data_IF_972117649314
#
_entry.id   IF_972117649314
#
_cell.length_a   1.000
_cell.length_b   1.000
_cell.length_c   1.000
_cell.angle_alpha   90.00
_cell.angle_beta   90.00
_cell.angle_gamma   90.00
#
_symmetry.space_group_name_H-M   'P 1'
#
loop_
_entity.id
_entity.type
_entity.pdbx_description
1 polymer ?
#
# COMPACT_ATOMS: atom_id res chain seq x y z
N UNK A 1 68.42 18.82 65.62
CA UNK A 1 67.00 19.06 65.02
C UNK A 1 66.21 18.23 64.52
N UNK A 2 65.04 18.37 64.69
CA UNK A 2 63.96 18.83 65.72
C UNK A 2 62.78 18.71 65.11
N UNK A 3 61.73 17.76 65.59
CA UNK A 3 60.22 18.00 65.10
C UNK A 3 59.86 17.09 64.13
N UNK A 4 58.61 16.38 64.18
CA UNK A 4 57.78 15.80 64.74
C UNK A 4 56.65 15.04 64.11
N UNK A 5 56.04 14.35 64.67
CA UNK A 5 54.48 13.92 65.50
C UNK A 5 53.70 14.30 63.76
N UNK A 6 52.84 13.88 62.86
CA UNK A 6 51.36 13.92 62.86
C UNK A 6 50.35 12.97 62.36
N UNK A 7 49.42 11.96 63.03
CA UNK A 7 48.54 10.83 62.68
C UNK A 7 48.02 11.96 61.45
N UNK A 8 47.38 11.14 60.44
CA UNK A 8 46.18 11.49 59.48
C UNK A 8 45.25 10.28 59.63
N UNK A 9 44.15 10.71 60.33
CA UNK A 9 42.72 9.86 60.53
C UNK A 9 42.12 9.40 58.70
N UNK A 10 41.91 8.33 58.80
CA UNK A 10 40.78 7.65 57.61
C UNK A 10 39.86 8.25 57.27
N UNK A 11 39.45 8.10 55.99
CA UNK A 11 38.13 8.86 55.60
C UNK A 11 37.76 7.28 54.97
N UNK A 12 36.65 6.91 55.42
CA UNK A 12 35.49 5.42 55.24
C UNK A 12 34.97 5.99 53.31
N UNK A 13 35.32 5.28 52.46
CA UNK A 13 34.08 5.30 51.45
C UNK A 13 33.17 6.02 51.78
N UNK A 14 32.52 6.80 50.89
CA UNK A 14 30.93 6.90 50.96
C UNK A 14 30.04 6.16 50.44
N UNK A 15 28.94 4.97 50.78
CA UNK A 15 27.73 4.30 50.45
C UNK A 15 27.09 4.76 49.19
N UNK A 16 26.96 4.15 48.45
CA UNK A 16 26.17 3.85 47.05
C UNK A 16 24.71 4.52 47.47
N UNK A 17 24.16 5.75 46.53
CA UNK A 17 23.09 5.98 46.36
C UNK A 17 22.00 5.22 46.47
N UNK A 18 21.11 5.25 47.42
CA UNK A 18 19.85 4.87 47.27
C UNK A 18 18.85 4.96 46.35
N UNK A 19 18.31 4.12 45.81
CA UNK A 19 17.19 3.85 45.15
C UNK A 19 15.99 5.14 45.58
N UNK A 20 15.44 6.28 44.59
CA UNK A 20 14.82 6.94 44.72
C UNK A 20 13.29 6.36 44.73
N UNK A 21 12.49 6.43 46.07
CA UNK A 21 11.22 6.11 45.81
C UNK A 21 10.42 6.97 44.98
N UNK A 22 9.33 6.14 44.35
CA UNK A 22 8.65 7.35 43.81
C UNK A 22 7.05 6.59 44.18
N UNK A 23 5.96 7.74 44.81
CA UNK A 23 4.90 8.06 45.53
C UNK A 23 3.60 7.06 44.55
N UNK A 24 2.75 6.91 45.38
CA UNK A 24 1.47 5.40 45.18
C UNK A 24 0.77 5.82 44.61
N UNK A 25 0.39 4.76 43.82
CA UNK A 25 -1.29 4.69 43.11
C UNK A 25 -2.94 4.50 43.76
N UNK A 26 -3.55 5.66 43.38
CA UNK A 26 -4.58 5.25 43.97
C UNK A 26 -5.50 4.06 43.79
N UNK A 27 -5.89 3.62 44.86
CA UNK A 27 -6.88 2.37 44.75
C UNK A 27 -7.98 3.56 44.87
N UNK A 28 -9.42 2.81 44.14
CA UNK A 28 -10.94 2.65 44.77
C UNK A 28 -11.63 3.12 43.77
N UNK A 29 -12.98 2.53 43.30
CA UNK A 29 -13.46 0.65 44.05
C UNK A 29 -14.73 0.82 42.93
N UNK A 30 -15.09 -0.36 42.37
CA UNK A 30 -15.97 -0.83 42.13
C UNK A 30 -17.69 0.02 42.41
N UNK A 31 -17.92 0.31 41.11
CA UNK A 31 -19.95 0.46 41.30
C UNK A 31 -20.39 0.35 40.26
N UNK A 32 -21.52 -0.36 39.29
CA UNK A 32 -22.42 -0.36 38.69
C UNK A 32 -23.21 0.84 38.70
N UNK A 33 -23.62 1.35 37.56
CA UNK A 33 -25.24 1.95 37.35
C UNK A 33 -24.91 2.26 35.26
N UNK A 34 -25.77 1.68 34.99
CA UNK A 34 -27.41 2.03 33.90
C UNK A 34 -27.55 3.44 34.37
N UNK A 35 -27.67 3.94 33.12
CA UNK A 35 -29.28 4.83 32.37
C UNK A 35 -28.94 5.90 31.38
N UNK A 36 -29.24 5.26 30.45
CA UNK A 36 -30.47 6.44 29.94
C UNK A 36 -30.11 7.65 29.53
N UNK A 37 -29.86 7.74 28.38
CA UNK A 37 -30.02 9.63 27.89
C UNK A 37 -30.86 10.13 27.66
N UNK A 38 -31.37 11.77 28.38
CA UNK A 38 -33.00 11.84 28.53
C UNK A 38 -33.08 12.69 26.86
N UNK A 39 -34.30 12.52 26.29
CA UNK A 39 -34.88 13.75 25.60
C UNK A 39 -35.34 14.88 26.12
N UNK A 40 -34.71 16.08 25.26
CA UNK A 40 -35.30 17.30 25.61
C UNK A 40 -36.75 17.75 24.80
N UNK A 41 -37.79 17.90 25.60
CA UNK A 41 -38.66 18.50 25.25
C UNK A 41 -38.68 19.90 25.90
N UNK A 42 -39.10 20.83 24.82
CA UNK A 42 -39.43 22.17 24.52
C UNK A 42 -39.50 23.12 25.87
N UNK A 43 -39.19 24.58 25.47
CA UNK A 43 -40.72 25.69 24.96
C UNK A 43 -39.64 26.90 25.21
N UNK A 44 -39.84 27.59 24.16
CA UNK A 44 -39.85 29.14 24.25
C UNK A 44 -40.18 30.15 23.27
N UNK A 45 -41.65 30.48 22.98
CA UNK A 45 -42.33 31.39 22.07
C UNK A 45 -41.52 32.60 22.35
N UNK A 46 -41.49 33.51 20.69
CA UNK A 46 -41.11 34.51 20.17
C UNK A 46 -41.30 35.49 18.93
N UNK A 47 -42.49 36.30 18.96
CA UNK A 47 -42.82 36.77 18.00
C UNK A 47 -42.22 37.24 16.55
N UNK A 48 -42.35 37.49 15.65
CA UNK A 48 -42.04 38.20 14.43
C UNK A 48 -43.28 38.11 13.10
N UNK A 49 -43.54 39.23 12.71
CA UNK A 49 -44.01 39.87 12.08
C UNK A 49 -44.61 39.36 10.83
N UNK A 50 -46.21 39.96 9.96
CA UNK A 50 -46.28 39.49 8.36
C UNK A 50 -45.44 40.44 7.59
N UNK A 51 -45.35 39.85 6.78
CA UNK A 51 -44.90 40.43 5.10
C UNK A 51 -45.32 39.30 3.98
N UNK A 52 -45.29 39.61 3.22
CA UNK A 52 -47.03 39.58 1.93
C UNK A 52 -45.92 38.11 0.97
N UNK A 53 -47.29 37.38 0.77
CA UNK A 53 -47.35 36.20 -0.13
C UNK A 53 -46.09 36.79 -2.02
N UNK A 54 -45.26 35.62 -2.34
CA UNK A 54 -44.95 35.71 -3.69
C UNK A 54 -44.79 34.58 -3.80
N UNK A 55 -44.84 33.69 -5.19
CA UNK A 55 -45.57 32.69 -5.44
C UNK A 55 -44.27 31.50 -5.55
N UNK A 56 -45.04 29.90 -5.27
CA UNK A 56 -44.06 28.89 -5.49
C UNK A 56 -44.90 27.87 -6.77
N UNK A 57 -43.78 27.74 -7.68
CA UNK A 57 -44.13 26.99 -8.78
C UNK A 57 -45.04 25.18 -8.39
N UNK A 58 -45.76 24.83 -8.83
CA UNK A 58 -46.43 23.79 -8.80
C UNK A 58 -45.18 22.76 -9.75
N UNK A 59 -45.15 21.37 -8.96
CA UNK A 59 -44.71 20.00 -9.23
C UNK A 59 -45.70 19.51 -10.12
N UNK A 60 -45.65 18.73 -11.23
CA UNK A 60 -46.46 17.36 -11.69
C UNK A 60 -46.60 16.19 -11.33
N UNK A 61 -47.84 15.93 -11.05
CA UNK A 61 -48.05 14.46 -10.55
C UNK A 61 -47.68 13.56 -11.59
N UNK A 62 -47.40 12.42 -10.93
CA UNK A 62 -47.12 11.23 -12.13
C UNK A 62 -48.57 10.69 -12.67
N UNK A 63 -48.19 10.14 -13.97
CA UNK A 63 -49.24 9.76 -14.93
C UNK A 63 -49.28 8.61 -14.90
N UNK A 64 -50.74 7.61 -15.19
CA UNK A 64 -51.07 6.42 -15.22
C UNK A 64 -50.51 5.17 -16.24
N UNK A 65 -50.20 4.29 -15.63
CA UNK A 65 -50.26 2.70 -16.52
C UNK A 65 -51.41 2.56 -17.43
N UNK A 66 -51.08 2.36 -18.72
CA UNK A 66 -51.89 1.01 -19.48
C UNK A 66 -51.37 -0.12 -19.33
N UNK A 67 -52.13 -0.98 -19.39
CA UNK A 67 -51.63 -2.71 -19.24
C UNK A 67 -51.76 -3.05 -20.57
N UNK A 68 -50.65 -3.78 -21.06
CA UNK A 68 -51.05 -4.97 -21.95
C UNK A 68 -50.94 -5.26 -23.30
N UNK A 69 -49.78 -5.79 -23.81
CA UNK A 69 -50.01 -6.46 -25.57
C UNK A 69 -49.09 -7.65 -25.26
N UNK A 70 -49.69 -9.05 -25.23
CA UNK A 70 -48.71 -9.60 -25.48
C UNK A 70 -47.99 -10.34 -26.81
N UNK A 71 -47.20 -10.60 -27.05
CA UNK A 71 -46.23 -11.43 -28.13
C UNK A 71 -44.74 -11.86 -27.56
N UNK A 72 -44.86 -13.14 -27.20
CA UNK A 72 -44.83 -14.36 -27.99
C UNK A 72 -43.02 -13.89 -28.68
N UNK A 73 -42.05 -14.52 -28.20
CA UNK A 73 -41.23 -15.77 -28.98
C UNK A 73 -39.64 -14.71 -28.63
N UNK A 74 -39.02 -15.35 -27.60
CA UNK A 74 -37.74 -16.04 -27.88
C UNK A 74 -37.11 -15.74 -26.88
N UNK A 75 -36.51 -17.45 -25.67
CA UNK A 75 -35.75 -17.03 -25.06
C UNK A 75 -34.56 -17.19 -26.02
N UNK A 76 -33.61 -16.17 -26.09
CA UNK A 76 -32.03 -15.94 -25.92
C UNK A 76 -31.29 -16.66 -24.59
N UNK A 77 -30.84 -17.90 -24.86
CA UNK A 77 -30.08 -18.80 -24.15
C UNK A 77 -28.94 -18.22 -23.85
N UNK A 78 -28.51 -17.25 -22.51
CA UNK A 78 -26.97 -16.89 -22.48
C UNK A 78 -26.66 -18.33 -22.21
N UNK A 79 -25.99 -18.38 -22.81
CA UNK A 79 -25.27 -19.84 -22.37
C UNK A 79 -23.95 -18.97 -21.11
N UNK A 80 -23.56 -19.49 -20.01
CA UNK A 80 -22.85 -19.10 -19.37
C UNK A 80 -21.21 -18.96 -19.59
N UNK A 81 -20.96 -17.74 -19.49
CA UNK A 81 -19.58 -17.52 -20.08
C UNK A 81 -18.52 -18.61 -19.34
N UNK A 82 -18.35 -19.86 -20.00
CA UNK A 82 -16.94 -20.45 -19.72
C UNK A 82 -15.91 -19.82 -19.35
N UNK A 83 -15.51 -19.49 -18.26
CA UNK A 83 -14.43 -18.75 -18.36
C UNK A 83 -12.83 -19.61 -18.81
N UNK A 84 -11.83 -20.05 -19.03
CA UNK A 84 -10.84 -20.63 -19.39
C UNK A 84 -10.39 -20.84 -17.63
N UNK A 85 -10.47 -22.32 -17.08
CA UNK A 85 -10.35 -22.58 -16.41
C UNK A 85 -8.54 -22.99 -16.19
N UNK A 86 -7.59 -21.61 -15.91
CA UNK A 86 -6.57 -21.91 -16.16
C UNK A 86 -6.47 -23.54 -15.62
N UNK A 87 -5.36 -23.58 -15.79
CA UNK A 87 -4.87 -25.27 -15.81
C UNK A 87 -4.62 -25.21 -13.77
N UNK A 88 -5.54 -26.20 -13.32
CA UNK A 88 -5.77 -26.40 -12.01
C UNK A 88 -4.84 -27.04 -11.11
N UNK A 89 -3.32 -26.12 -11.05
CA UNK A 89 -2.07 -26.73 -10.25
C UNK A 89 -2.97 -27.06 -8.67
N UNK A 90 -2.74 -28.83 -8.62
CA UNK A 90 -3.49 -29.20 -7.49
C UNK A 90 -2.81 -28.73 -6.11
N UNK A 91 -3.89 -28.28 -5.34
CA UNK A 91 -3.62 -27.84 -4.15
C UNK A 91 -2.76 -28.22 -3.32
N UNK A 92 -1.81 -27.79 -2.56
CA UNK A 92 -0.76 -28.35 -2.02
C UNK A 92 -1.45 -28.31 -0.17
N UNK A 93 -1.25 -29.20 0.34
CA UNK A 93 -1.62 -29.63 1.99
C UNK A 93 -0.84 -30.40 2.35
N UNK A 94 -0.19 -29.59 3.93
CA UNK A 94 1.04 -30.09 4.98
C UNK A 94 0.53 -30.56 6.15
N UNK A 95 0.69 -31.61 6.53
CA UNK A 95 0.28 -32.54 7.62
C UNK A 95 1.09 -32.76 8.58
N UNK A 96 0.97 -31.97 10.06
CA UNK A 96 1.94 -32.05 10.73
C UNK A 96 2.06 -32.80 11.78
N UNK A 97 2.52 -33.63 12.36
CA UNK A 97 2.36 -34.61 13.18
C UNK A 97 3.58 -35.18 14.09
N UNK A 98 4.01 -35.69 14.73
CA UNK A 98 5.31 -36.03 15.36
C UNK A 98 5.08 -37.91 15.47
N UNK A 99 3.88 -38.36 15.02
CA UNK A 99 3.54 -39.69 15.14
C UNK A 99 3.78 -40.14 13.72
N UNK A 100 5.08 -40.85 12.80
CA UNK A 100 5.06 -41.02 11.51
C UNK A 100 3.94 -42.15 10.97
N UNK A 101 3.19 -43.22 11.55
CA UNK A 101 2.76 -43.71 11.46
C UNK A 101 0.99 -43.09 11.46
N UNK A 102 0.29 -41.57 12.06
CA UNK A 102 -0.24 -40.84 11.81
C UNK A 102 -0.16 -40.25 10.51
N UNK A 103 0.93 -39.41 9.94
CA UNK A 103 1.42 -38.87 8.85
C UNK A 103 1.57 -39.99 7.51
N UNK A 104 1.77 -41.48 7.80
CA UNK A 104 1.28 -42.21 6.76
C UNK A 104 -0.14 -42.49 6.84
N UNK A 105 -1.02 -42.67 7.58
CA UNK A 105 -2.50 -42.70 7.79
C UNK A 105 -2.96 -41.70 6.98
N UNK A 106 -2.53 -40.63 7.18
CA UNK A 106 -3.61 -39.29 6.38
C UNK A 106 -2.66 -39.77 4.95
N UNK A 107 -1.27 -39.60 4.69
CA UNK A 107 -1.08 -39.91 3.38
C UNK A 107 -1.83 -41.16 2.68
N UNK A 108 -2.23 -42.31 3.00
CA UNK A 108 -2.96 -43.17 2.86
C UNK A 108 -4.73 -42.83 2.24
N UNK A 109 -4.68 -41.67 3.38
CA UNK A 109 -6.56 -41.87 3.13
C UNK A 109 -6.82 -40.15 2.29
N UNK A 110 -5.58 -39.66 1.96
CA UNK A 110 -5.84 -38.90 1.27
C UNK A 110 -4.98 -38.71 -0.08
N UNK A 111 -4.44 -40.12 -0.19
CA UNK A 111 -4.05 -40.04 -1.45
C UNK A 111 -4.95 -40.24 -2.81
N UNK A 112 -6.28 -40.42 -2.76
CA UNK A 112 -6.81 -40.09 -3.66
C UNK A 112 -7.67 -38.77 -3.86
N UNK A 113 -6.99 -37.84 -3.39
CA UNK A 113 -7.76 -36.93 -2.81
C UNK A 113 -6.87 -35.98 -4.18
N UNK A 114 -7.55 -34.31 -4.63
CA UNK A 114 -7.08 -33.90 -5.98
C UNK A 114 -5.90 -33.16 -4.60
N UNK A 115 -5.09 -33.46 -4.00
CA UNK A 115 -4.26 -32.50 -3.26
C UNK A 115 -2.81 -33.17 -3.56
N UNK A 116 -1.89 -32.19 -3.35
CA UNK A 116 -0.42 -32.61 -3.34
C UNK A 116 -0.21 -32.12 -1.49
N UNK A 117 0.34 -33.45 -1.37
CA UNK A 117 1.18 -33.59 0.41
C UNK A 117 1.60 -33.38 0.44
N UNK A 118 2.58 -32.84 1.72
CA UNK A 118 3.60 -32.55 2.28
C UNK A 118 3.64 -33.37 3.92
N UNK A 119 4.71 -33.75 4.28
CA UNK A 119 4.31 -33.81 5.62
C UNK A 119 5.88 -33.11 6.60
N UNK A 120 5.05 -33.17 8.08
CA UNK A 120 6.30 -32.63 8.60
C UNK A 120 6.46 -33.24 10.12
N UNK A 121 7.56 -33.72 10.59
CA UNK A 121 7.33 -34.62 12.28
C UNK A 121 6.90 -33.81 12.88
N UNK A 122 6.42 -32.61 12.73
CA UNK A 122 6.61 -31.19 13.93
C UNK A 122 6.26 -29.21 13.60
N UNK A 123 6.20 -29.35 14.84
CA UNK A 123 5.68 -27.36 14.35
C UNK A 123 6.85 -26.58 13.50
N UNK A 124 8.44 -26.92 13.92
CA UNK A 124 9.64 -26.10 13.56
C UNK A 124 9.72 -27.00 12.09
N UNK A 125 9.56 -28.42 11.53
CA UNK A 125 9.70 -28.72 10.29
C UNK A 125 8.59 -28.32 9.43
N UNK A 126 7.46 -28.37 9.89
CA UNK A 126 6.38 -27.51 9.67
C UNK A 126 6.24 -26.17 8.86
N UNK A 127 7.14 -24.87 9.62
CA UNK A 127 7.56 -23.98 9.17
C UNK A 127 8.58 -23.89 8.12
N UNK A 128 9.43 -24.91 8.36
CA UNK A 128 10.73 -24.82 7.24
C UNK A 128 10.13 -24.97 5.89
N UNK A 129 9.27 -25.85 5.99
CA UNK A 129 8.34 -26.61 4.86
C UNK A 129 7.14 -25.03 3.90
N UNK A 130 7.11 -24.52 4.89
CA UNK A 130 5.58 -23.43 3.86
C UNK A 130 6.57 -22.55 3.63
N UNK A 131 7.88 -22.35 4.87
CA UNK A 131 8.74 -21.17 3.93
C UNK A 131 9.48 -21.63 2.60
N UNK A 132 10.04 -23.30 2.39
CA UNK A 132 10.97 -23.58 1.88
C UNK A 132 10.08 -23.61 0.42
N UNK A 133 8.99 -24.34 0.52
CA UNK A 133 7.75 -24.83 -0.37
C UNK A 133 7.02 -24.55 -0.75
N UNK A 134 6.73 -23.71 -0.05
CA UNK A 134 5.17 -22.81 0.02
C UNK A 134 4.90 -22.23 -0.94
N UNK A 135 3.68 -22.14 -1.89
CA UNK A 135 2.25 -21.78 -1.03
C UNK A 135 1.82 -22.72 -0.62
N UNK A 136 1.37 -23.63 0.80
CA UNK A 136 0.24 -23.94 0.84
C UNK A 136 -1.37 -23.47 1.65
N UNK A 137 -2.31 -24.18 0.53
CA UNK A 137 -3.44 -24.08 0.77
C UNK A 137 -4.14 -24.17 2.19
N UNK A 138 -4.09 -25.56 2.74
CA UNK A 138 -4.40 -25.97 3.86
C UNK A 138 -3.12 -26.90 4.58
N UNK A 139 -3.13 -26.32 5.98
CA UNK A 139 -2.29 -27.38 7.05
C UNK A 139 -3.11 -27.93 8.11
N UNK A 140 -2.83 -29.22 8.12
CA UNK A 140 -3.34 -29.89 9.59
C UNK A 140 -2.63 -30.35 10.10
N UNK A 141 -2.88 -29.96 11.55
CA UNK A 141 -1.71 -29.70 12.91
C UNK A 141 -2.58 -30.95 13.76
N UNK A 142 -1.71 -31.71 14.28
CA UNK A 142 -1.72 -32.79 15.65
C UNK A 142 -1.49 -31.17 16.69
N UNK A 143 -2.32 -31.46 17.92
CA UNK A 143 -2.29 -30.49 19.04
C UNK A 143 -0.99 -30.82 20.06
N UNK A 144 -0.58 -32.35 19.99
CA UNK A 144 0.49 -32.72 20.56
C UNK A 144 1.75 -33.25 20.50
N UNK A 145 2.96 -32.04 19.99
CA UNK A 145 3.92 -32.09 19.54
C UNK A 145 5.15 -31.84 20.21
N UNK A 146 5.97 -32.57 20.80
CA UNK A 146 6.91 -32.17 21.65
C UNK A 146 7.73 -30.69 21.00
N UNK A 147 8.23 -29.89 21.45
CA UNK A 147 8.99 -28.79 21.08
C UNK A 147 7.74 -27.99 20.85
N UNK A 148 7.52 -27.72 20.06
CA UNK A 148 6.47 -27.00 19.40
C UNK A 148 5.16 -27.27 19.39
N UNK A 149 3.61 -27.00 20.04
CA UNK A 149 2.52 -27.44 20.25
C UNK A 149 1.49 -27.31 18.66
N UNK A 150 0.74 -27.83 18.00
CA UNK A 150 -0.05 -27.72 17.90
C UNK A 150 -0.53 -26.04 17.73
N UNK A 151 -1.24 -25.51 18.31
CA UNK A 151 -1.93 -24.40 18.64
C UNK A 151 -0.72 -23.29 18.30
N UNK A 152 0.68 -23.27 18.74
CA UNK A 152 1.65 -22.50 18.85
C UNK A 152 2.46 -22.45 17.63
N UNK A 153 2.48 -23.80 17.03
CA UNK A 153 2.45 -23.64 15.40
C UNK A 153 1.29 -22.79 14.23
N UNK A 154 -0.06 -23.51 14.68
CA UNK A 154 -1.02 -22.58 13.84
C UNK A 154 -0.92 -21.14 14.04
N UNK A 155 -0.71 -20.64 15.33
CA UNK A 155 -0.62 -19.43 15.60
C UNK A 155 1.02 -18.54 14.77
N UNK A 156 1.85 -19.32 14.54
CA UNK A 156 3.12 -18.72 13.55
C UNK A 156 2.85 -18.72 12.26
N UNK A 157 1.65 -20.16 11.61
CA UNK A 157 1.37 -20.15 10.31
C UNK A 157 0.56 -18.83 10.12
N UNK A 158 -0.42 -18.50 11.19
CA UNK A 158 -1.58 -17.69 10.96
C UNK A 158 -0.49 -16.16 10.59
N UNK A 159 1.12 -15.56 11.71
CA UNK A 159 1.36 -14.59 11.31
C UNK A 159 2.32 -14.75 9.84
N UNK A 160 2.81 -15.36 9.64
CA UNK A 160 3.76 -15.67 8.52
C UNK A 160 3.19 -16.17 6.97
N UNK A 161 2.37 -16.77 7.46
CA UNK A 161 1.28 -17.39 6.33
C UNK A 161 -0.25 -17.32 6.30
N UNK A 162 -0.26 -15.72 6.31
CA UNK A 162 -2.08 -15.51 6.99
C UNK A 162 -3.08 -16.05 5.83
N UNK A 163 -2.76 -16.85 4.29
CA UNK A 163 -3.47 -16.98 3.73
C UNK A 163 -3.63 -18.40 3.76
N UNK A 164 -3.23 -19.15 4.41
CA UNK A 164 -3.21 -20.70 4.31
C UNK A 164 -4.20 -20.92 5.62
N UNK A 165 -4.90 -21.94 5.20
CA UNK A 165 -6.09 -22.40 5.72
C UNK A 165 -5.51 -23.96 7.12
N UNK A 166 -6.00 -22.99 8.20
CA UNK A 166 -5.40 -23.88 9.63
C UNK A 166 -6.56 -24.74 10.24
N UNK A 167 -6.26 -26.46 10.09
CA UNK A 167 -6.68 -26.91 10.75
C UNK A 167 -6.29 -27.57 11.56
N UNK A 168 -6.85 -28.13 12.95
CA UNK A 168 -6.29 -28.45 14.28
C UNK A 168 -7.01 -30.19 14.13
N UNK A 169 -5.96 -31.02 14.54
CA UNK A 169 -6.67 -32.61 14.58
C UNK A 169 -6.26 -32.64 16.26
N UNK A 170 -7.04 -33.16 16.96
CA UNK A 170 -6.64 -33.24 18.51
C UNK A 170 -7.36 -34.33 18.88
N UNK A 171 -6.69 -35.54 20.09
CA UNK A 171 -7.27 -36.27 20.86
C UNK A 171 -8.93 -35.38 22.00
N UNK A 172 -9.68 -36.44 22.12
CA UNK A 172 -10.91 -35.95 22.62
C UNK A 172 -10.16 -35.06 24.50
N UNK A 173 -9.41 -35.51 24.82
CA UNK A 173 -9.10 -35.15 26.13
C UNK A 173 -8.27 -34.05 26.02
N UNK A 174 -7.93 -33.25 25.30
CA UNK A 174 -7.54 -32.10 24.54
C UNK A 174 -8.46 -30.99 24.47
N UNK A 175 -9.53 -31.34 23.74
CA UNK A 175 -10.60 -30.56 23.18
C UNK A 175 -10.92 -28.86 24.04
N UNK A 176 -11.25 -29.19 24.80
CA UNK A 176 -11.24 -28.10 26.33
C UNK A 176 -9.84 -27.07 26.45
N UNK A 177 -9.31 -27.49 26.59
CA UNK A 177 -7.79 -26.68 26.16
C UNK A 177 -7.38 -26.35 24.83
N UNK A 178 -7.37 -26.89 23.72
CA UNK A 178 -7.46 -26.59 22.92
C UNK A 178 -8.58 -25.40 22.08
N UNK A 179 -9.71 -25.05 22.84
CA UNK A 179 -11.02 -24.02 22.42
C UNK A 179 -10.17 -22.66 22.86
N UNK A 180 -9.78 -22.67 23.86
CA UNK A 180 -9.30 -21.61 24.97
C UNK A 180 -7.73 -21.40 23.58
N UNK A 181 -7.29 -21.95 23.32
CA UNK A 181 -5.53 -21.73 22.45
C UNK A 181 -6.16 -21.19 21.38
N UNK A 182 -7.33 -21.77 20.67
CA UNK A 182 -7.98 -21.25 19.70
C UNK A 182 -8.19 -19.92 19.27
N UNK A 183 -8.30 -19.03 19.92
CA UNK A 183 -8.59 -17.73 19.42
C UNK A 183 -7.32 -17.25 19.46
N UNK A 184 -5.94 -17.56 19.70
CA UNK A 184 -5.26 -16.82 18.66
C UNK A 184 -4.70 -17.25 17.96
N UNK A 185 -4.49 -18.56 17.49
CA UNK A 185 -4.49 -19.12 15.92
C UNK A 185 -5.35 -18.95 14.86
N UNK A 186 -6.61 -18.12 14.77
CA UNK A 186 -7.82 -18.50 14.03
C UNK A 186 -7.73 -19.66 13.28
N UNK A 187 -8.22 -20.71 13.83
CA UNK A 187 -8.07 -22.17 13.55
C UNK A 187 -9.57 -22.04 12.57
N UNK A 188 -9.83 -22.89 11.09
CA UNK A 188 -10.31 -22.63 10.72
C UNK A 188 -11.45 -23.61 11.64
N UNK A 189 -11.12 -25.11 11.63
CA UNK A 189 -11.47 -26.46 12.10
C UNK A 189 -11.35 -26.95 12.49
N UNK A 190 -11.79 -27.57 13.52
CA UNK A 190 -10.89 -28.72 14.70
C UNK A 190 -11.63 -30.15 14.25
N UNK A 191 -10.70 -31.14 14.42
CA UNK A 191 -11.39 -32.42 14.27
C UNK A 191 -10.81 -33.39 15.03
N UNK A 192 -11.55 -34.15 15.68
CA UNK A 192 -10.81 -35.09 16.38
C UNK A 192 -10.14 -36.26 16.51
N UNK A 193 -9.25 -37.09 16.96
CA UNK A 193 -9.40 -38.48 17.05
C UNK A 193 -9.73 -39.35 17.61
N UNK A 194 -10.14 -40.92 16.73
CA UNK A 194 -9.92 -40.97 15.39
C UNK A 194 -10.86 -40.57 14.09
N UNK A 195 -10.28 -39.41 13.03
CA UNK A 195 -10.82 -38.97 12.29
C UNK A 195 -11.57 -39.73 10.78
N UNK A 196 -12.45 -39.91 10.98
CA UNK A 196 -13.32 -40.63 9.80
C UNK A 196 -12.37 -40.09 8.35
N UNK A 197 -12.22 -40.77 7.59
CA UNK A 197 -11.84 -40.20 6.06
C UNK A 197 -12.59 -39.78 5.61
N UNK A 198 -14.56 -39.66 5.39
CA UNK A 198 -14.92 -39.12 4.86
C UNK A 198 -14.91 -37.57 5.47
N UNK A 199 -15.05 -37.50 6.76
CA UNK A 199 -14.79 -36.30 7.43
C UNK A 199 -13.56 -35.37 6.98
N UNK A 200 -12.14 -35.92 7.19
CA UNK A 200 -11.40 -35.52 6.97
C UNK A 200 -11.01 -34.71 5.58
N UNK A 201 -12.07 -35.73 4.40
CA UNK A 201 -11.80 -35.07 2.95
C UNK A 201 -12.90 -34.09 3.21
N UNK A 202 -13.77 -34.11 3.61
CA UNK A 202 -15.02 -32.67 3.58
C UNK A 202 -14.28 -31.68 3.82
N UNK A 203 -14.17 -31.72 5.60
CA UNK A 203 -12.81 -30.67 5.77
C UNK A 203 -12.09 -29.73 5.11
N UNK A 204 -11.12 -31.20 4.31
CA UNK A 204 -9.83 -30.15 3.51
C UNK A 204 -10.56 -29.67 2.19
N UNK A 205 -11.83 -30.48 1.66
CA UNK A 205 -12.24 -29.61 0.58
C UNK A 205 -12.72 -28.47 1.08
N UNK A 206 -13.62 -27.77 2.47
CA UNK A 206 -14.00 -26.69 2.96
C UNK A 206 -12.58 -25.73 3.31
N UNK A 207 -11.71 -26.78 3.54
CA UNK A 207 -10.20 -25.48 3.75
C UNK A 207 -9.61 -25.01 2.79
N UNK A 208 -9.62 -25.68 1.55
CA UNK A 208 -8.94 -25.16 0.44
C UNK A 208 -10.11 -24.67 -0.61
N UNK A 209 -10.91 -24.27 -0.16
CA UNK A 209 -12.06 -23.90 -1.03
C UNK A 209 -11.81 -22.29 -0.11
N UNK A 210 -11.63 -22.50 1.07
CA UNK A 210 -12.02 -21.15 2.14
C UNK A 210 -10.43 -20.46 1.48
N UNK A 211 -9.61 -21.19 1.22
CA UNK A 211 -8.23 -20.37 1.02
C UNK A 211 -8.25 -19.92 -0.44
N UNK A 212 -8.86 -20.72 -1.19
CA UNK A 212 -9.15 -20.51 -2.71
C UNK A 212 -10.03 -18.50 -3.00
N UNK A 213 -11.09 -18.59 -1.98
CA UNK A 213 -11.45 -17.36 -1.76
C UNK A 213 -10.67 -16.22 -0.76
N UNK A 214 -9.94 -16.41 -0.04
CA UNK A 214 -9.37 -15.16 0.73
C UNK A 214 -8.38 -15.23 -0.59
N UNK A 215 -7.70 -15.95 -0.96
CA UNK A 215 -6.51 -15.42 -2.28
C UNK A 215 -7.15 -15.03 -2.93
N UNK A 216 -8.62 -15.13 -3.64
CA UNK A 216 -9.15 -14.69 -4.96
C UNK A 216 -9.68 -13.40 -4.76
N UNK A 217 -9.95 -13.46 -3.23
CA UNK A 217 -10.26 -11.81 -2.32
C UNK A 217 -8.79 -10.46 -2.43
N UNK A 218 -8.08 -11.47 -1.65
CA UNK A 218 -6.85 -10.56 -1.94
C UNK A 218 -6.14 -10.16 -3.21
N UNK A 219 -6.25 -11.06 -4.16
CA UNK A 219 -5.90 -10.96 -5.81
C UNK A 219 -6.30 -9.87 -6.29
N UNK A 220 -7.94 -10.20 -6.10
CA UNK A 220 -9.27 -9.24 -6.81
C UNK A 220 -8.87 -7.64 -6.36
N UNK A 221 -8.77 -7.64 -4.63
CA UNK A 221 -8.73 -6.43 -4.51
C UNK A 221 -7.09 -5.64 -4.49
N UNK A 222 -5.98 -6.41 -4.74
CA UNK A 222 -4.73 -5.97 -5.13
C UNK A 222 -4.57 -5.41 -6.83
N UNK A 223 -5.39 -6.30 -7.43
CA UNK A 223 -5.64 -5.60 -8.59
C UNK A 223 -6.47 -4.39 -9.07
N UNK A 224 -7.49 -4.40 -8.16
CA UNK A 224 -8.13 -3.45 -8.13
C UNK A 224 -7.93 -1.78 -7.58
N UNK A 225 -7.11 -2.25 -6.85
CA UNK A 225 -6.53 -0.95 -6.17
C UNK A 225 -5.01 -0.40 -7.36
N UNK A 226 -4.22 -1.48 -7.59
CA UNK A 226 -3.40 -1.08 -8.86
C UNK A 226 -4.14 -0.54 -10.26
N UNK A 227 -5.09 -0.80 -10.62
CA UNK A 227 -6.33 -0.24 -11.60
C UNK A 227 -6.70 0.97 -11.18
N UNK A 228 -6.88 1.17 -9.87
CA UNK A 228 -7.54 2.72 -8.92
C UNK A 228 -6.57 3.22 -9.26
N UNK A 229 -4.82 3.17 -8.53
CA UNK A 229 -4.09 4.35 -9.05
C UNK A 229 -3.96 4.36 -9.91
N UNK A 230 -3.61 3.54 -11.00
CA UNK A 230 -3.29 3.35 -12.80
C UNK A 230 -4.21 4.73 -12.75
N UNK A 231 -5.64 4.67 -12.70
CA UNK A 231 -6.61 5.50 -13.28
C UNK A 231 -6.69 6.98 -12.57
N UNK A 232 -5.87 6.88 -11.15
CA UNK A 232 -5.66 8.62 -10.56
C UNK A 232 -4.56 9.29 -11.28
N UNK A 233 -3.35 7.95 -11.32
CA UNK A 233 -2.40 8.65 -12.20
C UNK A 233 -2.18 9.15 -13.55
N UNK A 234 -3.46 8.48 -14.37
CA UNK A 234 -3.58 8.70 -15.88
C UNK A 234 -5.08 9.99 -15.61
N UNK A 235 -5.76 10.48 -15.04
CA UNK A 235 -6.38 11.12 -14.81
C UNK A 235 -5.53 12.67 -14.00
N UNK A 236 -4.89 12.30 -12.85
CA UNK A 236 -3.73 13.35 -13.15
C UNK A 236 -2.89 13.86 -14.74
N UNK A 237 -2.39 13.18 -15.59
CA UNK A 237 -1.73 13.30 -16.59
C UNK A 237 -2.63 14.11 -17.55
N UNK A 238 -4.26 13.76 -17.68
CA UNK A 238 -4.89 14.56 -18.09
C UNK A 238 -5.75 15.96 -17.94
N UNK A 239 -5.38 16.41 -16.69
CA UNK A 239 -5.66 17.39 -16.10
C UNK A 239 -4.37 18.05 -15.92
N UNK A 240 -3.40 17.85 -15.77
CA UNK A 240 -2.02 18.28 -15.51
C UNK A 240 -0.90 17.71 -15.51
N UNK A 241 -0.41 17.42 -16.45
CA UNK A 241 0.86 16.59 -17.25
C UNK A 241 1.79 17.16 -16.53
N UNK A 242 2.48 18.15 -15.88
CA UNK A 242 3.73 18.40 -15.33
C UNK A 242 3.57 17.69 -14.05
N UNK A 243 2.68 17.75 -13.66
CA UNK A 243 2.39 17.70 -11.92
C UNK A 243 2.67 15.79 -12.57
N UNK A 244 1.92 15.06 -13.15
CA UNK A 244 2.15 14.07 -13.82
C UNK A 244 3.73 13.32 -14.03
N UNK A 245 4.66 14.10 -14.99
CA UNK A 245 5.89 14.00 -15.43
C UNK A 245 6.57 13.92 -14.01
N UNK A 246 6.48 15.26 -13.13
CA UNK A 246 6.82 15.24 -12.00
C UNK A 246 6.91 13.72 -11.00
N UNK A 247 5.49 13.18 -10.84
CA UNK A 247 5.53 11.80 -10.15
C UNK A 247 6.21 10.67 -10.82
N UNK A 248 5.82 11.16 -11.93
CA UNK A 248 7.00 9.94 -12.87
C UNK A 248 8.68 10.32 -12.56
N UNK A 249 9.06 11.40 -12.65
CA UNK A 249 10.83 11.19 -12.54
C UNK A 249 10.79 10.67 -11.10
N UNK A 250 9.95 11.10 -9.84
CA UNK A 250 10.34 10.83 -8.41
C UNK A 250 10.02 9.23 -8.63
N UNK A 251 8.64 8.75 -9.05
CA UNK A 251 9.42 7.39 -8.79
C UNK A 251 9.87 6.57 -9.39
N UNK A 252 10.63 7.19 -10.73
CA UNK A 252 11.94 6.22 -11.50
C UNK A 252 13.18 6.39 -10.40
N UNK A 253 13.82 7.58 -9.79
CA UNK A 253 14.65 7.58 -8.82
C UNK A 253 13.72 6.85 -7.28
N UNK A 254 13.01 6.78 -7.03
CA UNK A 254 12.80 5.70 -5.89
C UNK A 254 12.54 4.59 -6.05
N UNK A 255 12.33 4.02 -7.90
CA UNK A 255 12.53 2.52 -7.81
C UNK A 255 14.17 2.16 -7.87
N UNK A 256 14.39 2.69 -8.30
CA UNK A 256 16.27 2.40 -8.52
C UNK A 256 16.60 2.71 -7.12
N UNK A 257 16.10 3.29 -6.40
CA UNK A 257 17.02 3.87 -4.93
C UNK A 257 16.57 2.16 -3.86
N UNK A 258 15.24 1.62 -4.02
CA UNK A 258 14.36 0.90 -3.15
C UNK A 258 15.14 -0.20 -3.81
N UNK A 259 15.34 -0.38 -5.37
CA UNK A 259 15.92 -1.80 -5.45
C UNK A 259 17.65 -2.20 -5.08
N UNK A 260 18.34 -0.83 -4.72
CA UNK A 260 19.67 -0.95 -4.21
C UNK A 260 19.82 -1.25 -3.36
N UNK A 261 18.68 -0.53 -2.22
CA UNK A 261 18.44 -0.97 -0.85
C UNK A 261 18.11 -2.24 -0.16
N UNK A 262 17.66 -3.02 -1.40
CA UNK A 262 16.56 -4.29 -0.62
C UNK A 262 15.54 -3.86 0.35
N UNK A 263 14.28 -2.93 -0.36
CA UNK A 263 13.78 -2.25 1.00
C UNK A 263 12.51 -3.79 0.63
N UNK A 264 11.77 -4.28 1.91
CA UNK A 264 10.83 -5.36 1.73
C UNK A 264 9.69 -4.74 1.25
N UNK A 265 9.32 -3.57 1.33
CA UNK A 265 8.00 -2.99 1.18
C UNK A 265 7.87 -2.08 -0.16
N UNK A 266 8.74 -2.55 -1.36
CA UNK A 266 8.65 -1.22 -2.04
C UNK A 266 7.23 -1.07 -2.87
N UNK A 267 6.36 -2.15 -2.85
CA UNK A 267 5.05 -1.49 -3.62
C UNK A 267 4.43 -0.46 -2.69
N UNK A 268 4.53 -0.28 -1.36
CA UNK A 268 3.53 1.22 -1.10
C UNK A 268 4.96 2.21 -1.44
N UNK A 269 6.16 1.70 -1.14
CA UNK A 269 7.02 3.11 -1.85
C UNK A 269 6.56 3.78 -2.93
N UNK A 270 6.76 2.77 -3.97
CA UNK A 270 6.20 3.20 -5.67
C UNK A 270 5.20 3.59 -5.96
N UNK A 271 3.98 3.54 -5.00
CA UNK A 271 2.51 4.00 -5.09
C UNK A 271 2.80 5.35 -4.50
N UNK A 272 3.05 5.51 -3.26
CA UNK A 272 3.58 7.03 -2.80
C UNK A 272 4.30 7.78 -3.84
N UNK A 273 5.15 7.66 -4.27
CA UNK A 273 5.87 8.09 -5.14
C UNK A 273 5.31 8.48 -6.12
N UNK A 274 4.33 7.56 -6.85
CA UNK A 274 3.15 8.28 -8.25
C UNK A 274 2.14 9.05 -7.88
N UNK A 275 1.88 8.76 -6.36
CA UNK A 275 0.58 9.67 -6.17
C UNK A 275 0.85 10.94 -5.14
N UNK A 276 2.44 11.12 -4.91
CA UNK A 276 2.62 12.39 -4.18
C UNK A 276 2.39 13.41 -4.98
N UNK A 277 1.76 14.01 -6.66
CA UNK A 277 1.67 14.54 -6.75
C UNK A 277 0.18 15.43 -7.18
N UNK A 278 -0.72 14.37 -6.44
CA UNK A 278 -1.92 14.00 -7.04
C UNK A 278 -2.44 15.47 -6.33
N UNK A 279 -2.29 15.85 -5.19
CA UNK A 279 -2.74 17.08 -4.88
C UNK A 279 -2.11 18.38 -5.30
N UNK A 280 -1.90 18.26 -6.38
CA UNK A 280 -1.59 19.37 -7.05
C UNK A 280 -3.05 20.09 -8.18
N UNK A 281 -3.87 18.80 -7.83
CA UNK A 281 -5.19 19.17 -9.11
C UNK A 281 -6.08 20.17 -8.36
N UNK A 282 -5.78 20.36 -6.67
CA UNK A 282 -6.16 21.37 -6.17
C UNK A 282 -5.88 23.11 -6.34
N UNK A 283 -4.51 22.89 -7.14
CA UNK A 283 -3.95 24.28 -7.13
C UNK A 283 -4.74 25.08 -8.61
N UNK A 284 -5.02 26.30 -7.64
CA UNK A 284 -5.52 27.32 -8.84
C UNK A 284 -4.38 27.69 -10.14
N UNK A 285 -4.68 27.26 -12.05
CA UNK A 285 -3.95 26.78 -12.94
C UNK A 285 -2.28 28.21 -12.85
N UNK A 286 -3.05 29.43 -12.31
CA UNK A 286 -2.06 30.21 -12.02
C UNK A 286 -0.95 30.12 -10.78
N UNK A 287 -1.45 29.61 -10.17
CA UNK A 287 -0.83 29.27 -8.92
C UNK A 287 0.41 28.18 -9.17
N UNK A 288 -0.75 26.64 -10.28
CA UNK A 288 0.21 25.66 -10.05
C UNK A 288 1.29 26.39 -11.36
N UNK A 289 1.26 27.17 -12.36
CA UNK A 289 2.03 27.59 -13.87
C UNK A 289 3.25 28.53 -12.71
N UNK A 290 2.96 29.13 -11.80
CA UNK A 290 3.98 29.70 -11.08
C UNK A 290 4.53 28.99 -10.45
N UNK A 291 4.31 28.14 -10.01
CA UNK A 291 5.21 26.38 -9.16
C UNK A 291 6.16 26.08 -9.86
N UNK A 292 5.64 25.94 -11.52
CA UNK A 292 6.55 24.75 -12.47
C UNK A 292 7.73 25.78 -12.91
N UNK A 293 7.47 27.04 -13.06
CA UNK A 293 8.40 27.92 -13.73
C UNK A 293 8.98 28.76 -12.65
N UNK A 294 9.53 28.39 -11.31
CA UNK A 294 9.51 28.73 -10.34
C UNK A 294 9.84 29.99 -9.88
N UNK A 295 8.73 30.92 -9.91
CA UNK A 295 8.09 32.10 -9.78
C UNK A 295 7.71 32.05 -8.26
N UNK A 296 8.30 33.34 -7.73
CA UNK A 296 8.39 33.78 -6.03
C UNK A 296 6.30 33.51 -5.85
N UNK A 297 5.93 33.24 -5.15
CA UNK A 297 4.66 33.25 -4.37
C UNK A 297 4.03 33.87 -3.85
N UNK A 298 3.06 34.19 -3.77
CA UNK A 298 2.58 35.17 -2.80
C UNK A 298 2.27 34.19 -1.19
N UNK A 299 1.81 35.09 -0.38
CA UNK A 299 1.76 34.61 0.92
C UNK A 299 0.30 33.73 0.94
N UNK A 300 -0.46 33.84 0.39
CA UNK A 300 -2.24 33.20 -0.26
C UNK A 300 -1.54 31.82 -0.91
N UNK A 301 -0.75 31.88 -2.34
CA UNK A 301 -0.57 31.33 -3.26
C UNK A 301 0.21 30.06 -2.25
N UNK A 302 1.50 30.70 -1.33
CA UNK A 302 2.11 29.33 -0.08
C UNK A 302 1.15 28.74 0.39
N UNK A 303 0.71 28.93 1.16
CA UNK A 303 -0.58 28.61 1.78
C UNK A 303 -1.06 27.76 1.53
N UNK A 304 -1.89 27.61 -0.07
CA UNK A 304 -2.24 27.06 -0.75
C UNK A 304 -1.39 25.94 -1.55
N UNK A 305 -0.38 25.74 -1.49
CA UNK A 305 1.39 25.19 -1.99
C UNK A 305 1.08 24.09 -0.56
N UNK A 306 0.98 24.78 0.53
CA UNK A 306 1.25 24.00 1.78
C UNK A 306 0.24 23.00 1.92
N UNK A 307 -0.38 23.10 1.49
CA UNK A 307 -1.91 21.83 1.61
C UNK A 307 -1.58 21.30 0.63
N UNK A 308 -0.95 20.63 -0.39
CA UNK A 308 -0.90 20.01 -1.23
C UNK A 308 -0.74 18.63 -0.80
N UNK A 309 -0.12 18.23 -0.44
CA UNK A 309 0.32 16.51 0.68
C UNK A 309 -0.63 16.50 1.39
N UNK A 310 -1.67 17.28 2.24
CA UNK A 310 -2.97 17.26 2.96
C UNK A 310 -4.03 16.57 2.31
N UNK A 311 -4.02 17.36 0.41
CA UNK A 311 -5.50 17.17 -0.04
C UNK A 311 -4.99 15.58 -0.98
N UNK A 312 -3.69 15.31 -1.17
CA UNK A 312 -3.51 14.19 -1.22
C UNK A 312 -3.86 12.78 -0.27
N UNK A 313 -3.15 12.92 0.70
CA UNK A 313 -3.91 12.22 1.55
C UNK A 313 -5.10 11.97 1.92
N UNK A 314 -5.95 12.94 2.17
CA UNK A 314 -7.66 13.47 1.53
C UNK A 314 -8.25 12.51 0.31
N UNK A 315 -7.56 12.64 -0.84
CA UNK A 315 -8.07 11.80 -1.83
C UNK A 315 -7.94 10.11 -1.63
N UNK A 316 -6.76 9.82 -1.44
CA UNK A 316 -5.96 8.81 -0.87
C UNK A 316 -6.75 7.99 0.12
N UNK A 317 -7.31 8.62 0.73
CA UNK A 317 -7.71 7.89 2.38
C UNK A 317 -9.39 7.21 2.52
N UNK A 318 -9.62 7.37 1.81
CA UNK A 318 -10.87 6.55 1.19
C UNK A 318 -10.67 5.13 0.54
N UNK A 319 -9.58 4.74 0.39
CA UNK A 319 -8.91 3.58 -0.51
C UNK A 319 -8.65 2.87 0.10
N UNK A 320 -8.91 1.56 0.42
CA UNK A 320 -8.57 0.54 1.54
C UNK A 320 -7.29 -0.07 1.17
N UNK A 321 -6.73 -0.39 2.17
CA UNK A 321 -5.18 -1.14 2.26
C UNK A 321 -4.33 -0.13 1.45
N UNK A 322 -4.19 1.26 1.76
CA UNK A 322 -3.34 2.60 1.25
C UNK A 322 -2.66 2.80 2.58
N UNK A 323 -3.11 2.30 3.75
CA UNK A 323 -2.68 3.59 5.02
C UNK A 323 -0.96 2.97 4.82
N UNK A 324 -0.31 2.21 4.69
CA UNK A 324 1.29 2.27 4.44
C UNK A 324 1.39 3.40 3.58
N UNK A 325 0.94 3.55 2.01
CA UNK A 325 1.24 4.43 1.42
C UNK A 325 1.34 6.03 2.29
N UNK A 326 -0.15 6.06 2.79
CA UNK A 326 -1.18 6.93 3.37
C UNK A 326 0.14 7.67 4.34
N UNK A 327 0.55 6.78 5.53
CA UNK A 327 1.93 6.57 6.38
C UNK A 327 3.50 7.48 5.62
N UNK A 328 3.69 6.94 4.59
CA UNK A 328 4.85 7.42 3.56
C UNK A 328 4.68 8.95 3.34
N UNK A 329 3.10 9.25 2.68
CA UNK A 329 3.06 10.69 2.44
C UNK A 329 2.99 11.48 3.39
N UNK A 330 2.81 10.86 4.71
CA UNK A 330 2.40 12.22 6.14
C UNK A 330 3.79 12.08 6.90
N UNK A 331 5.16 11.23 6.42
CA UNK A 331 6.16 11.00 7.07
C UNK A 331 7.11 13.09 7.33
N UNK A 332 6.46 13.46 5.88
CA UNK A 332 7.23 14.88 5.86
C UNK A 332 6.57 15.82 7.39
N UNK A 333 5.32 15.49 7.83
CA UNK A 333 5.09 15.89 9.02
C UNK A 333 5.39 15.96 10.53
N UNK A 334 6.41 15.01 10.54
CA UNK A 334 7.03 14.43 11.69
C UNK A 334 8.68 15.39 12.03
N UNK A 335 8.14 16.27 12.87
CA UNK A 335 9.48 17.04 13.23
C UNK A 335 10.29 16.22 14.48
N UNK A 336 11.99 16.33 14.70
CA UNK A 336 12.63 16.02 14.84
C UNK A 336 13.10 14.78 15.41
N UNK A 337 12.68 13.64 14.56
CA UNK A 337 13.25 12.23 14.71
C UNK A 337 13.57 12.12 13.29
N UNK A 338 14.75 11.27 13.07
CA UNK A 338 15.09 10.59 11.68
C UNK A 338 14.06 9.68 10.77
N UNK A 339 14.13 9.94 9.66
CA UNK A 339 12.97 9.35 8.85
C UNK A 339 13.02 7.92 8.87
N UNK A 340 12.49 6.59 8.36
CA UNK A 340 12.71 5.37 8.43
C UNK A 340 13.12 5.02 6.50
N UNK A 341 13.74 4.02 6.88
CA UNK A 341 14.79 4.25 4.90
C UNK A 341 13.61 4.76 4.21
N UNK A 342 12.32 3.83 3.60
CA UNK A 342 11.21 4.31 3.05
C UNK A 342 10.91 5.61 2.86
N UNK A 343 10.25 5.91 3.87
CA UNK A 343 10.26 7.77 4.27
C UNK A 343 11.75 8.32 3.29
N UNK A 344 12.80 8.52 3.93
CA UNK A 344 14.03 8.62 3.96
C UNK A 344 14.37 8.64 2.06
N UNK A 345 14.45 7.44 1.45
CA UNK A 345 13.90 7.45 0.30
C UNK A 345 13.11 8.36 -0.95
N UNK A 346 11.77 8.28 -0.47
CA UNK A 346 10.16 9.20 -0.99
C UNK A 346 10.47 10.87 -0.72
N UNK A 347 11.07 10.99 0.70
CA UNK A 347 11.19 12.45 1.05
C UNK A 347 12.92 13.38 0.63
N UNK A 348 13.53 12.15 0.21
CA UNK A 348 14.84 12.90 -0.83
C UNK A 348 14.39 12.74 -2.13
N UNK A 349 13.79 11.57 -2.82
CA UNK A 349 13.49 12.61 -4.05
C UNK A 349 12.55 13.49 -4.12
N UNK A 350 11.33 13.97 -3.30
CA UNK A 350 10.48 14.90 -3.70
C UNK A 350 11.57 16.00 -3.75
N UNK A 351 12.26 16.11 -2.29
CA UNK A 351 13.37 17.60 -2.26
C UNK A 351 13.94 17.65 -3.20
N UNK A 352 14.60 16.39 -4.28
CA UNK A 352 15.54 16.71 -5.12
C UNK A 352 14.42 17.26 -6.15
N UNK A 353 13.60 17.03 -6.80
CA UNK A 353 12.50 16.65 -7.75
C UNK A 353 11.76 18.63 -7.45
N UNK A 354 11.93 19.28 -6.38
CA UNK A 354 11.89 20.45 -6.01
C UNK A 354 12.73 21.82 -6.34
N UNK A 355 13.95 21.18 -6.19
CA UNK A 355 15.39 21.72 -6.74
C UNK A 355 15.31 21.96 -8.32
N UNK A 356 15.26 20.81 -8.96
CA UNK A 356 15.14 21.06 -10.32
C UNK A 356 13.86 21.27 -10.80
N UNK A 357 13.04 21.93 -10.24
CA UNK A 357 12.23 22.70 -11.27
C UNK A 357 12.31 23.92 -10.47
N UNK A 358 13.45 24.46 -9.73
CA UNK A 358 14.21 25.90 -9.33
C UNK A 358 15.77 25.73 -10.00
N UNK A 359 15.81 24.92 -11.40
CA UNK A 359 17.05 25.38 -12.43
C UNK A 359 17.82 24.61 -11.20
N UNK A 360 17.93 23.97 -10.17
CA UNK A 360 19.14 23.07 -9.45
C UNK A 360 18.94 22.06 -9.82
N UNK A 361 20.86 21.33 -9.94
CA UNK A 361 20.31 20.27 -10.61
C UNK A 361 20.75 19.30 -9.33
N UNK A 362 20.42 17.91 -9.73
CA UNK A 362 20.39 17.01 -8.59
C UNK A 362 21.54 16.96 -7.41
N UNK A 363 22.71 17.19 -7.61
CA UNK A 363 23.96 17.07 -7.56
C UNK A 363 23.79 18.06 -6.73
N UNK A 364 23.97 19.35 -6.93
CA UNK A 364 23.82 20.91 -5.91
C UNK A 364 22.35 20.10 -4.68
N UNK A 365 21.53 19.72 -5.48
CA UNK A 365 20.65 19.42 -4.70
C UNK A 365 20.52 18.60 -3.39
N UNK A 366 21.86 17.54 -3.70
CA UNK A 366 22.23 16.81 -2.41
C UNK A 366 23.30 17.47 -2.12
N UNK A 367 24.34 18.31 -2.23
CA UNK A 367 24.68 18.98 -1.00
C UNK A 367 23.95 19.94 -0.38
N UNK A 368 22.79 20.68 -0.70
CA UNK A 368 22.04 21.23 0.01
C UNK A 368 21.40 20.28 1.04
N UNK A 369 20.81 19.27 0.73
CA UNK A 369 20.27 18.65 1.56
C UNK A 369 21.45 18.00 2.23
N UNK A 370 22.43 17.80 2.04
CA UNK A 370 23.49 17.50 2.86
C UNK A 370 23.52 18.30 4.23
N UNK A 371 23.10 19.77 4.79
CA UNK A 371 23.24 20.34 6.05
C UNK A 371 22.10 19.67 6.90
N UNK A 372 20.94 18.91 6.03
CA UNK A 372 20.24 18.09 6.83
C UNK A 372 19.95 17.17 7.07
N UNK A 373 21.49 16.18 7.04
CA UNK A 373 21.62 14.69 6.79
C UNK A 373 20.88 13.61 7.66
N UNK A 374 21.26 14.48 8.47
CA UNK A 374 20.88 14.06 10.38
C UNK A 374 19.63 13.39 9.95
N UNK A 375 18.29 13.73 9.54
CA UNK A 375 17.21 14.14 9.24
C UNK A 375 17.18 12.52 8.35
N UNK A 376 17.60 11.80 7.47
CA UNK A 376 17.71 11.34 6.36
C UNK A 376 18.37 9.86 7.24
N UNK A 377 17.82 8.65 6.45
CA UNK A 377 18.62 7.15 6.81
C UNK A 377 20.02 7.55 5.83
N UNK A 378 21.10 7.34 6.89
CA UNK A 378 22.15 7.42 5.75
C UNK A 378 22.58 6.33 4.59
N UNK A 379 22.03 5.22 4.31
CA UNK A 379 22.08 4.25 3.09
C UNK A 379 21.03 4.90 2.23
N UNK A 380 20.01 5.47 2.65
CA UNK A 380 19.49 6.06 1.56
C UNK A 380 19.91 7.29 0.74
N UNK A 381 20.60 7.92 2.06
CA UNK A 381 21.19 9.25 1.56
C UNK A 381 22.47 9.07 0.71
N UNK A 382 23.13 7.90 0.87
CA UNK A 382 24.17 7.75 -0.50
C UNK A 382 23.97 6.92 -1.60
N UNK A 383 22.64 6.26 -1.31
CA UNK A 383 21.98 5.44 -2.39
C UNK A 383 21.43 6.46 -3.43
N UNK A 384 21.23 7.84 -3.13
CA UNK A 384 20.89 9.18 -4.04
C UNK A 384 22.59 9.58 -4.37
N UNK A 385 23.08 9.41 -4.02
CA UNK A 385 24.81 10.30 -4.16
C UNK A 385 24.97 9.49 -5.39
N UNK A 386 25.36 7.86 -5.01
CA UNK A 386 25.73 6.74 -6.35
C UNK A 386 24.72 7.21 -7.21
N UNK A 387 23.93 7.49 -7.40
CA UNK A 387 22.78 7.35 -8.79
C UNK A 387 22.95 8.53 -9.25
N UNK A 388 23.21 9.93 -8.19
CA UNK A 388 23.83 11.47 -9.34
C UNK A 388 25.24 11.29 -9.42
N UNK A 389 26.15 10.52 -9.19
CA UNK A 389 27.17 10.59 -9.03
C UNK A 389 28.44 9.89 -10.92
N UNK A 390 26.81 8.96 -11.72
CA UNK A 390 27.39 8.72 -12.67
C UNK A 390 26.83 9.59 -13.69
N UNK A 391 27.96 9.64 -14.29
CA UNK A 391 27.49 10.71 -15.65
C UNK A 391 26.95 10.03 -16.98
N UNK A 392 26.38 9.73 -17.27
CA UNK A 392 25.54 9.07 -18.61
C UNK A 392 25.83 10.66 -19.58
N UNK A 393 26.85 9.97 -21.07
CA UNK A 393 26.12 11.23 -21.44
C UNK A 393 25.27 11.49 -21.89
N UNK A 394 24.77 12.81 -22.30
CA UNK A 394 23.88 12.99 -22.45
C UNK A 394 22.97 12.00 -23.90
N UNK A 395 21.96 11.43 -23.40
CA UNK A 395 21.19 10.78 -24.99
C UNK A 395 21.27 11.45 -26.17
N UNK A 396 21.80 10.26 -27.60
CA UNK A 396 21.35 11.18 -28.50
C UNK A 396 19.85 11.92 -28.63
N UNK A 397 20.39 12.43 -29.89
CA UNK A 397 18.57 13.13 -29.84
C UNK A 397 18.25 13.09 -31.24
N UNK A 398 16.99 13.38 -31.81
CA UNK A 398 16.67 13.54 -33.01
C UNK A 398 15.38 14.12 -33.26
N UNK A 399 15.12 15.12 -33.90
CA UNK A 399 13.73 15.67 -34.28
C UNK A 399 12.81 15.53 -35.13
N UNK A 400 11.46 15.23 -34.92
CA UNK A 400 10.30 14.46 -35.00
C UNK A 400 9.06 15.19 -35.08
N UNK A 401 8.19 15.40 -35.75
CA UNK A 401 6.82 16.22 -35.84
C UNK A 401 6.20 15.60 -34.69
N UNK A 402 5.71 16.56 -33.87
CA UNK A 402 4.84 16.05 -32.31
C UNK A 402 3.91 14.82 -32.78
N UNK A 403 3.14 14.92 -34.08
CA UNK A 403 1.99 13.90 -34.52
C UNK A 403 2.73 12.55 -34.35
N UNK A 404 3.99 12.28 -35.12
CA UNK A 404 4.90 11.43 -35.14
C UNK A 404 5.32 10.48 -33.83
N UNK A 405 5.58 11.41 -33.05
CA UNK A 405 5.84 10.90 -31.48
C UNK A 405 5.06 9.43 -30.98
N UNK A 406 5.87 8.25 -30.45
CA UNK A 406 5.05 7.23 -29.97
C UNK A 406 4.29 6.70 -28.52
N UNK A 407 4.03 5.95 -27.91
CA UNK A 407 4.87 6.02 -26.19
C UNK A 407 5.49 5.20 -26.10
N UNK A 408 5.95 5.24 -24.97
CA UNK A 408 7.52 5.70 -24.60
C UNK A 408 8.52 6.09 -24.88
N UNK A 409 8.19 7.15 -25.87
CA UNK A 409 9.20 7.90 -26.45
C UNK A 409 9.57 8.92 -25.55
N UNK A 410 10.97 9.54 -25.11
CA UNK A 410 11.50 10.30 -24.30
C UNK A 410 11.60 11.87 -24.96
N UNK A 411 10.54 13.02 -24.32
CA UNK A 411 10.67 14.03 -25.21
C UNK A 411 12.87 14.88 -24.73
N UNK A 412 13.30 15.14 -25.23
CA UNK A 412 14.64 15.71 -25.49
C UNK A 412 14.28 17.37 -24.99
N UNK A 413 13.44 18.23 -24.71
CA UNK A 413 13.06 19.36 -24.69
C UNK A 413 11.64 19.61 -23.88
N UNK A 414 11.37 21.01 -23.77
CA UNK A 414 10.37 21.56 -23.14
C UNK A 414 9.44 21.44 -23.85
N UNK A 415 8.01 20.82 -23.92
CA UNK A 415 6.83 21.28 -24.50
C UNK A 415 6.17 22.33 -24.41
N UNK A 416 6.10 23.30 -24.72
CA UNK A 416 4.93 24.12 -24.63
C UNK A 416 3.98 24.53 -25.19
N UNK A 417 2.68 24.81 -24.58
CA UNK A 417 1.48 25.12 -25.60
C UNK A 417 2.17 26.45 -26.19
N UNK A 418 1.43 27.16 -27.24
CA UNK A 418 1.69 28.37 -27.81
C UNK A 418 1.08 30.04 -26.98
N UNK A 419 0.44 29.52 -25.58
CA UNK A 419 0.50 30.38 -24.74
C UNK A 419 2.09 30.83 -24.08
N UNK A 420 2.61 29.73 -24.11
CA UNK A 420 3.65 29.87 -23.64
C UNK A 420 3.69 28.84 -22.04
N UNK A 421 2.80 28.32 -22.11
CA UNK A 421 2.42 27.87 -20.49
C UNK A 421 2.90 26.42 -21.02
N UNK A 422 3.67 25.87 -19.39
CA UNK A 422 4.56 24.51 -19.73
C UNK A 422 3.10 23.58 -19.74
N UNK A 423 3.02 22.55 -21.10
CA UNK A 423 3.03 21.33 -21.10
C UNK A 423 3.56 19.84 -20.85
N UNK A 424 4.78 20.25 -20.78
CA UNK A 424 5.66 18.94 -20.21
C UNK A 424 7.13 19.34 -20.40
N UNK A 425 7.94 18.86 -19.41
CA UNK A 425 9.35 19.03 -19.58
C UNK A 425 10.13 17.81 -19.92
N UNK A 426 10.90 18.10 -20.45
CA UNK A 426 12.27 17.78 -20.58
C UNK A 426 12.28 16.28 -20.08
N UNK A 427 12.77 15.30 -20.54
CA UNK A 427 12.79 13.50 -19.89
C UNK A 427 11.24 13.23 -19.60
N UNK A 428 10.42 13.71 -20.30
CA UNK A 428 9.14 12.65 -20.07
C UNK A 428 8.80 11.83 -20.78
N UNK A 429 8.41 10.99 -20.34
CA UNK A 429 8.25 9.72 -21.15
C UNK A 429 6.86 9.66 -21.90
N UNK A 430 6.68 9.76 -23.27
CA UNK A 430 5.06 9.87 -23.76
C UNK A 430 4.59 8.92 -23.04
N UNK A 431 2.85 9.49 -23.11
CA UNK A 431 2.11 8.24 -22.43
C UNK A 431 0.93 7.92 -23.07
N UNK A 432 0.14 7.07 -23.45
CA UNK A 432 -1.26 7.24 -24.14
C UNK A 432 -2.01 7.68 -23.63
N UNK A 433 -2.16 8.83 -22.58
CA UNK A 433 -3.04 9.67 -22.27
C UNK A 433 -2.78 10.90 -22.59
N UNK A 434 -1.29 10.77 -22.85
CA UNK A 434 -0.76 12.14 -23.23
C UNK A 434 -1.17 12.38 -24.79
N UNK A 435 -1.30 10.84 -25.16
CA UNK A 435 -1.56 11.22 -26.97
C UNK A 435 -2.79 11.54 -27.36
N UNK A 436 -3.50 10.97 -26.29
CA UNK A 436 -5.17 11.36 -26.38
C UNK A 436 -5.61 12.87 -26.16
N UNK A 437 -4.34 13.70 -25.58
CA UNK A 437 -4.73 14.63 -24.64
C UNK A 437 -4.36 15.73 -26.02
N UNK A 438 -3.08 15.09 -26.68
CA UNK A 438 -2.81 16.49 -27.52
C UNK A 438 -3.45 16.31 -28.90
N UNK A 439 -3.88 15.24 -29.36
CA UNK A 439 -4.96 15.00 -30.20
C UNK A 439 -5.86 16.16 -30.64
N UNK A 440 -6.39 16.42 -29.51
CA UNK A 440 -7.37 17.68 -29.20
C UNK A 440 -6.46 19.12 -29.59
N UNK A 441 -5.40 19.08 -29.96
CA UNK A 441 -4.65 20.52 -30.25
C UNK A 441 -5.03 20.48 -31.41
N UNK A 442 -4.59 21.98 -32.23
CA UNK A 442 -4.51 22.31 -33.36
C UNK A 442 -3.85 21.71 -34.67
N UNK A 443 -3.90 21.19 -35.74
CA UNK A 443 -2.88 20.85 -36.34
C UNK A 443 -1.70 21.11 -36.43
N UNK A 444 -2.01 22.60 -36.46
CA UNK A 444 -0.12 23.73 -36.46
C UNK A 444 0.11 23.30 -35.39
N UNK A 445 0.14 22.89 -33.69
CA UNK A 445 0.68 22.50 -32.95
C UNK A 445 1.42 21.14 -32.84
N UNK A 446 0.32 19.84 -33.53
CA UNK A 446 0.99 18.50 -34.10
C UNK A 446 2.08 18.59 -34.52
N UNK A 447 1.90 19.91 -35.82
CA UNK A 447 2.94 19.97 -36.92
C UNK A 447 4.13 20.36 -36.56
N UNK A 448 4.41 21.06 -35.23
CA UNK A 448 5.31 21.84 -34.90
C UNK A 448 7.05 20.37 -34.70
N UNK A 449 7.87 20.24 -34.83
CA UNK A 449 8.99 19.63 -34.52
C UNK A 449 9.44 19.74 -33.14
N UNK A 450 9.77 18.79 -32.48
CA UNK A 450 10.32 18.25 -31.01
C UNK A 450 11.65 16.97 -31.28
N UNK A 451 12.42 17.60 -30.10
CA UNK A 451 13.63 16.60 -30.01
C UNK A 451 13.21 15.52 -28.90
N UNK A 452 13.55 14.63 -29.67
CA UNK A 452 13.68 13.41 -28.42
C UNK A 452 14.54 12.36 -28.56
N UNK A 453 15.16 11.55 -27.66
CA UNK A 453 15.74 10.77 -27.52
C UNK A 453 16.51 9.84 -28.14
N UNK A 454 17.12 9.12 -28.62
CA UNK A 454 18.14 8.14 -29.43
C UNK A 454 17.71 6.86 -28.25
N UNK A 455 16.72 5.84 -28.26
CA UNK A 455 16.90 4.83 -28.01
C UNK A 455 15.61 4.85 -26.90
N UNK A 456 15.26 3.45 -26.32
CA UNK A 456 14.89 2.05 -26.70
C UNK A 456 13.49 2.26 -27.62
N UNK A 457 13.54 1.04 -28.80
CA UNK A 457 12.25 0.17 -29.49
C UNK A 457 11.59 -0.62 -28.01
N UNK A 458 10.55 -0.34 -28.14
CA UNK A 458 9.56 -1.60 -27.23
C UNK A 458 10.26 -2.63 -26.48
N UNK A 459 10.18 -2.41 -25.25
CA UNK A 459 9.91 -3.71 -24.80
C UNK A 459 9.00 -4.47 -25.05
N UNK A 460 9.46 -5.76 -25.82
CA UNK A 460 8.11 -6.78 -26.66
C UNK A 460 7.60 -6.99 -25.60
N UNK A 461 6.17 -6.74 -25.94
CA UNK A 461 5.19 -7.34 -25.11
C UNK A 461 4.78 -8.42 -25.74
N UNK A 462 5.68 -9.54 -24.54
CA UNK A 462 5.53 -10.64 -23.94
C UNK A 462 4.30 -10.93 -23.54
N UNK A 463 3.23 -10.76 -24.08
CA UNK A 463 1.91 -12.04 -24.08
C UNK A 463 2.40 -13.21 -24.01
N UNK A 464 2.98 -13.88 -22.36
CA UNK A 464 2.53 -15.19 -22.06
C UNK A 464 1.62 -15.92 -21.44
N UNK A 465 0.55 -16.40 -21.88
CA UNK A 465 -0.41 -17.26 -21.64
C UNK A 465 -0.50 -17.72 -20.35
#
# INVERSE_FOLDING_TARGET
>A
MGSSLHRGRGRRQPPPPRPRARAPRPRRARRRARRQRPRPRGRGRGACRRAPRHGLPRTPRPRRRPRSLARSGRRAGGTPVKQPAAASERARVLCVDDEPRVLEGLRLTLRRAPYVLSTAGGGAEGLELLRSEGPFAAVVSDMRMPGMNGAEFLARVRVEFPDTTRVLLTGQADLASAIAAVNEGQIFRFLTKPCPRDQLEATLRDAVEQHRLVTAERVLLERTLRGSVKALCEALELVNPVASGRSARVARQVEQVAEELGLEDRWSLEVAARVSQLGYIALPPETAEKVYQGVPLSSAERGLLARVPTVARTLLGPIPRLEPVLALLGSRESEGSRLPPAASVLEIALELDAYELQGIPPRRGLERLRRRADRYDPEAFAAFERLHQAQAPPPATRTVPLRSVRVGTVLAEDLRLWTGALLVRAGYEVTQSFLERIRNFPEDFLAQEVRVEDGAAQPACAERA
#
